data_IF_695396216326
#
_entry.id   IF_695396216326
#
_cell.length_a   1.000
_cell.length_b   1.000
_cell.length_c   1.000
_cell.angle_alpha   90.00
_cell.angle_beta   90.00
_cell.angle_gamma   90.00
#
_symmetry.space_group_name_H-M   'P 1'
#
loop_
_entity.id
_entity.type
_entity.pdbx_description
1 polymer ?
#
# COMPACT_ATOMS: atom_id res chain seq x y z
N UNK A 1 18.53 -28.61 27.72
CA UNK A 1 18.38 -27.42 27.59
C UNK A 1 18.82 -25.90 27.45
N UNK A 2 17.77 -25.79 28.90
CA UNK A 2 18.17 -24.41 29.50
C UNK A 2 19.11 -23.33 29.58
N UNK A 3 20.07 -24.10 30.14
CA UNK A 3 21.91 -23.01 30.37
C UNK A 3 22.04 -22.65 28.94
N UNK A 4 21.96 -23.95 27.57
CA UNK A 4 22.65 -22.61 26.52
C UNK A 4 21.78 -22.09 25.86
N UNK A 5 20.35 -22.02 25.74
CA UNK A 5 19.54 -20.92 25.71
C UNK A 5 19.74 -19.59 26.26
N UNK A 6 19.60 -19.85 27.81
CA UNK A 6 20.08 -18.46 28.20
C UNK A 6 21.73 -18.03 27.98
N UNK A 7 22.33 -18.86 27.85
CA UNK A 7 23.39 -18.14 27.16
C UNK A 7 23.81 -17.26 25.73
N UNK A 8 22.52 -17.67 24.86
CA UNK A 8 22.60 -17.04 23.80
C UNK A 8 20.98 -16.01 23.61
N UNK A 9 20.52 -16.06 24.33
CA UNK A 9 18.96 -15.12 24.59
C UNK A 9 19.32 -14.27 25.99
N UNK A 10 18.31 -13.33 25.56
CA UNK A 10 18.48 -12.01 26.93
C UNK A 10 17.15 -12.42 28.02
N UNK A 11 16.24 -13.27 27.27
CA UNK A 11 14.84 -13.75 27.87
C UNK A 11 14.65 -15.30 27.38
N UNK A 12 13.57 -16.44 27.92
CA UNK A 12 13.39 -17.30 27.59
C UNK A 12 12.18 -17.81 28.09
N UNK A 13 10.97 -17.70 27.31
CA UNK A 13 9.68 -18.25 27.64
C UNK A 13 9.12 -19.39 27.12
N UNK A 14 8.69 -19.98 27.68
CA UNK A 14 7.95 -21.13 28.09
C UNK A 14 6.45 -21.37 27.58
N UNK A 15 6.61 -22.15 26.48
CA UNK A 15 5.45 -21.53 25.72
C UNK A 15 3.73 -22.71 25.80
N UNK A 16 4.51 -23.74 26.10
CA UNK A 16 3.70 -25.12 26.03
C UNK A 16 4.16 -26.49 25.65
N UNK A 17 3.68 -27.48 25.79
CA UNK A 17 3.90 -28.58 26.45
C UNK A 17 3.95 -29.40 24.61
N UNK A 18 3.40 -28.96 23.55
CA UNK A 18 2.96 -29.42 22.60
C UNK A 18 3.99 -29.13 21.25
N UNK A 19 4.85 -29.78 20.36
CA UNK A 19 5.74 -29.21 18.97
C UNK A 19 5.00 -28.73 18.51
N UNK A 20 5.89 -27.53 18.13
CA UNK A 20 4.78 -26.48 17.05
C UNK A 20 4.32 -24.95 18.00
N UNK A 21 3.98 -25.02 18.99
CA UNK A 21 3.69 -23.98 19.88
C UNK A 21 4.34 -22.55 19.82
N UNK A 22 5.70 -22.99 20.26
CA UNK A 22 6.38 -21.82 19.65
C UNK A 22 6.59 -20.90 18.70
N UNK A 23 6.43 -22.22 17.40
CA UNK A 23 6.73 -21.58 15.91
C UNK A 23 5.53 -20.66 15.80
N UNK A 24 4.30 -21.34 16.16
CA UNK A 24 3.16 -20.55 15.74
C UNK A 24 2.81 -19.03 16.78
N UNK A 25 3.36 -19.11 17.57
CA UNK A 25 3.68 -17.21 18.49
C UNK A 25 4.86 -17.13 17.22
N UNK A 26 5.75 -17.64 16.78
CA UNK A 26 6.88 -17.07 15.97
C UNK A 26 6.08 -16.41 14.52
N UNK A 27 5.31 -16.99 14.21
CA UNK A 27 5.36 -16.76 13.02
C UNK A 27 3.84 -15.57 13.35
N UNK A 28 2.82 -15.72 14.67
CA UNK A 28 2.01 -14.13 14.59
C UNK A 28 2.82 -13.14 14.98
N UNK A 29 4.02 -13.26 15.64
CA UNK A 29 4.90 -11.97 15.59
C UNK A 29 5.85 -11.32 14.45
N UNK A 30 6.39 -12.61 13.64
CA UNK A 30 6.27 -12.17 12.45
C UNK A 30 4.96 -11.64 11.23
N UNK A 31 4.16 -11.87 11.32
CA UNK A 31 2.45 -11.16 10.83
C UNK A 31 2.61 -9.65 10.88
N UNK A 32 2.77 -9.57 12.29
CA UNK A 32 2.65 -8.03 13.13
C UNK A 32 3.90 -7.58 12.47
N UNK A 33 5.08 -7.88 12.44
CA UNK A 33 6.12 -7.28 11.72
C UNK A 33 6.66 -6.93 10.31
N UNK A 34 5.88 -7.77 9.53
CA UNK A 34 5.64 -7.59 8.00
C UNK A 34 4.56 -6.51 7.86
N UNK A 35 3.46 -6.61 8.68
CA UNK A 35 2.56 -5.61 8.28
C UNK A 35 2.78 -4.19 9.02
N UNK A 36 3.22 -4.16 10.13
CA UNK A 36 4.34 -2.86 10.25
C UNK A 36 5.10 -2.18 9.35
N UNK A 37 5.80 -2.73 8.60
CA UNK A 37 7.15 -2.58 7.57
C UNK A 37 6.37 -2.21 6.29
N UNK A 38 5.47 -2.85 6.07
CA UNK A 38 3.98 -2.65 4.96
C UNK A 38 3.59 -1.42 4.96
N UNK A 39 2.89 -1.44 6.16
CA UNK A 39 2.07 -0.09 6.10
C UNK A 39 3.15 1.02 6.31
N UNK A 40 4.46 0.93 6.87
CA UNK A 40 5.39 1.88 6.90
C UNK A 40 6.43 2.35 5.65
N UNK A 41 6.02 1.29 4.41
CA UNK A 41 6.38 1.89 3.32
C UNK A 41 5.13 2.23 2.17
N UNK A 42 3.93 1.94 2.75
CA UNK A 42 3.18 2.82 1.94
C UNK A 42 2.47 4.26 2.82
N UNK A 43 3.21 4.66 4.03
CA UNK A 43 3.15 5.94 4.51
C UNK A 43 4.18 6.35 3.87
N UNK A 44 5.52 5.94 4.05
CA UNK A 44 6.42 7.01 3.32
C UNK A 44 5.80 7.30 1.74
N UNK A 45 4.98 6.29 1.00
CA UNK A 45 5.23 6.80 -0.27
C UNK A 45 3.80 7.82 -0.27
N UNK A 46 2.55 7.60 0.53
CA UNK A 46 1.88 8.41 0.99
C UNK A 46 2.49 10.21 1.22
N UNK A 47 3.77 10.43 1.96
CA UNK A 47 4.44 11.23 2.31
C UNK A 47 5.29 11.88 1.39
N UNK A 48 5.48 10.80 0.58
CA UNK A 48 6.18 11.37 -0.82
C UNK A 48 5.59 11.87 -1.82
N UNK A 49 4.18 11.05 -2.34
CA UNK A 49 2.86 11.56 -2.63
C UNK A 49 2.55 13.05 -2.76
N UNK A 50 2.72 13.24 -1.52
CA UNK A 50 2.35 15.16 -1.12
C UNK A 50 3.36 16.11 -1.13
N UNK A 51 4.62 15.81 -1.52
CA UNK A 51 6.10 16.52 -1.54
C UNK A 51 6.43 17.30 0.02
N UNK A 52 6.15 16.34 1.22
CA UNK A 52 6.49 16.16 2.47
C UNK A 52 7.49 16.01 2.72
N UNK A 53 8.29 16.77 3.21
CA UNK A 53 9.64 15.94 3.95
C UNK A 53 9.60 14.53 4.97
N UNK A 54 10.34 13.49 4.05
CA UNK A 54 10.38 11.73 4.64
C UNK A 54 10.76 12.17 5.93
N UNK A 55 11.80 13.17 6.33
CA UNK A 55 12.74 12.68 7.47
C UNK A 55 11.36 13.38 8.68
N UNK A 56 10.96 14.56 8.20
CA UNK A 56 10.23 14.87 9.22
C UNK A 56 8.67 13.60 9.36
N UNK A 57 8.51 12.84 8.51
CA UNK A 57 7.56 11.89 9.00
C UNK A 57 8.35 10.51 10.05
N UNK A 58 9.45 10.66 10.12
CA UNK A 58 10.14 9.88 10.87
C UNK A 58 10.86 10.10 12.08
N UNK A 59 10.75 11.33 11.97
CA UNK A 59 10.61 12.12 13.40
C UNK A 59 9.54 12.81 14.13
N UNK A 60 7.99 12.34 13.37
CA UNK A 60 6.30 12.65 13.94
C UNK A 60 6.13 10.93 14.25
N UNK A 61 7.19 10.32 13.73
CA UNK A 61 7.00 8.70 14.31
C UNK A 61 7.78 8.22 16.03
N UNK A 62 8.45 8.92 15.89
CA UNK A 62 9.28 8.95 17.19
C UNK A 62 8.40 8.93 18.82
N UNK A 63 7.20 9.77 18.42
CA UNK A 63 6.64 10.09 19.66
C UNK A 63 5.13 9.35 19.45
N UNK A 64 4.80 8.69 18.55
CA UNK A 64 3.51 7.94 17.92
C UNK A 64 3.98 6.73 18.59
N UNK A 65 2.51 6.53 19.21
CA UNK A 65 2.22 5.00 19.52
C UNK A 65 2.56 3.70 19.27
N UNK A 66 1.95 3.58 17.91
CA UNK A 66 2.89 2.56 16.88
C UNK A 66 4.33 2.44 17.11
N UNK A 67 5.08 3.65 17.28
CA UNK A 67 6.46 3.04 16.94
C UNK A 67 7.10 2.06 17.79
N UNK A 68 7.78 1.31 17.14
CA UNK A 68 7.97 0.02 17.68
C UNK A 68 9.73 -0.05 17.23
N UNK A 69 10.23 -0.95 18.25
CA UNK A 69 12.03 -1.41 17.82
C UNK A 69 11.92 -1.57 16.17
N UNK A 70 11.20 -2.21 15.59
CA UNK A 70 10.78 -2.66 14.01
C UNK A 70 11.11 -1.46 13.20
N UNK A 71 9.81 -0.30 13.33
CA UNK A 71 10.00 0.33 12.76
C UNK A 71 11.07 2.05 13.18
N UNK A 72 11.69 1.42 14.11
CA UNK A 72 12.77 2.58 14.24
C UNK A 72 14.05 1.95 14.08
N UNK A 73 14.42 0.68 13.31
CA UNK A 73 15.56 0.31 12.25
C UNK A 73 15.31 -0.09 11.18
N UNK A 74 13.75 0.00 10.78
CA UNK A 74 13.48 0.15 9.15
C UNK A 74 13.53 1.14 8.68
N UNK A 75 12.79 2.47 9.36
CA UNK A 75 12.15 3.47 9.03
C UNK A 75 13.03 4.31 8.12
N UNK A 76 14.83 4.16 8.63
CA UNK A 76 15.84 5.02 8.22
C UNK A 76 16.40 4.19 6.98
N UNK A 77 16.67 2.94 7.26
CA UNK A 77 17.17 2.11 6.02
C UNK A 77 16.36 2.07 4.82
N UNK A 78 14.98 2.00 4.82
CA UNK A 78 14.17 2.78 3.97
C UNK A 78 14.09 3.81 2.99
N UNK A 79 14.94 4.52 3.96
CA UNK A 79 14.23 6.04 2.99
C UNK A 79 16.13 6.31 2.75
N UNK A 80 17.37 5.38 3.49
CA UNK A 80 18.52 5.35 2.78
C UNK A 80 18.67 4.48 1.47
N UNK A 81 17.62 3.67 1.46
CA UNK A 81 17.42 2.57 0.06
C UNK A 81 18.80 1.45 0.57
N UNK A 82 18.71 1.31 2.04
CA UNK A 82 20.12 0.46 2.42
C UNK A 82 18.57 -1.15 2.97
N UNK A 83 18.90 -1.87 1.81
CA UNK A 83 18.30 -3.06 2.57
C UNK A 83 19.15 -4.37 2.41
N UNK A 84 20.45 -3.90 3.21
CA UNK A 84 21.32 -4.96 3.76
C UNK A 84 20.58 -5.74 4.78
N UNK A 85 20.41 -7.34 4.81
CA UNK A 85 19.41 -8.16 5.56
C UNK A 85 19.56 -8.37 6.61
N UNK A 86 18.79 -7.76 7.69
CA UNK A 86 18.50 -8.18 9.13
C UNK A 86 17.71 -9.75 9.38
N UNK A 87 16.81 -9.26 8.17
CA UNK A 87 15.98 -10.16 8.14
C UNK A 87 15.46 -10.84 6.58
N UNK A 88 16.13 -11.42 5.62
CA UNK A 88 15.80 -11.49 4.30
C UNK A 88 14.41 -11.60 3.58
N UNK A 89 13.74 -10.85 2.80
CA UNK A 89 12.65 -10.75 1.75
C UNK A 89 11.87 -12.51 1.58
N UNK A 90 12.69 -13.37 1.16
CA UNK A 90 12.46 -15.08 0.74
C UNK A 90 12.01 -15.59 2.45
N UNK A 91 12.45 -14.96 3.51
CA UNK A 91 12.36 -15.93 5.04
C UNK A 91 10.94 -15.02 5.94
N UNK A 92 10.87 -13.61 5.41
CA UNK A 92 9.48 -13.83 5.74
C UNK A 92 8.43 -13.72 5.10
N UNK A 93 8.80 -14.08 3.73
CA UNK A 93 7.34 -14.61 2.45
C UNK A 93 7.28 -15.96 2.95
N UNK A 94 8.07 -16.47 3.44
CA UNK A 94 7.50 -17.70 4.03
C UNK A 94 6.82 -18.33 5.17
N UNK A 95 7.36 -16.84 5.99
CA UNK A 95 6.36 -17.23 7.58
C UNK A 95 5.31 -16.91 7.27
N UNK A 96 4.82 -15.60 6.09
CA UNK A 96 3.69 -14.81 5.83
C UNK A 96 2.71 -16.43 5.10
N UNK A 97 3.50 -16.96 4.13
CA UNK A 97 2.44 -18.00 4.01
C UNK A 97 2.49 -19.41 4.60
N UNK A 98 3.60 -19.70 5.68
CA UNK A 98 2.97 -20.63 6.85
C UNK A 98 1.49 -19.78 8.13
N UNK A 99 1.73 -18.76 8.14
CA UNK A 99 0.49 -18.06 8.78
C UNK A 99 -0.55 -18.28 7.97
N UNK A 100 -0.38 -17.89 6.36
CA UNK A 100 -1.84 -18.28 5.94
C UNK A 100 -2.33 -19.59 5.47
N UNK A 101 -1.68 -20.62 5.62
CA UNK A 101 -2.08 -21.56 5.56
C UNK A 101 -2.48 -22.31 7.16
N UNK A 102 -2.17 -21.43 7.98
CA UNK A 102 -2.51 -21.52 9.57
C UNK A 102 -3.67 -21.01 9.81
N UNK A 103 -4.21 -20.56 9.04
CA UNK A 103 -5.15 -19.26 9.09
C UNK A 103 -6.12 -19.63 7.95
N UNK A 104 -5.85 -20.34 7.12
CA UNK A 104 -7.01 -21.21 5.87
C UNK A 104 -7.58 -22.49 7.26
N UNK A 105 -6.76 -23.19 7.55
CA UNK A 105 -6.96 -24.79 8.18
C UNK A 105 -7.68 -24.23 9.50
N UNK A 106 -8.01 -22.85 9.89
CA UNK A 106 -8.75 -23.10 10.97
C UNK A 106 -9.97 -21.72 10.83
N UNK A 107 -9.94 -21.69 9.39
CA UNK A 107 -11.26 -21.15 8.77
C UNK A 107 -10.93 -19.30 9.51
N UNK A 108 -9.79 -19.02 9.31
CA UNK A 108 -9.51 -17.40 9.29
C UNK A 108 -8.93 -16.86 8.62
N UNK A 109 -9.78 -15.80 8.05
CA UNK A 109 -9.51 -14.93 7.15
C UNK A 109 -8.26 -13.52 7.68
N UNK A 110 -7.01 -13.66 6.80
CA UNK A 110 -6.06 -13.11 7.35
C UNK A 110 -5.13 -11.66 6.06
N UNK A 111 -6.85 -11.18 5.92
CA UNK A 111 -6.27 -10.05 4.63
C UNK A 111 -4.89 -9.38 4.61
N UNK A 112 -4.78 -8.45 6.15
CA UNK A 112 -3.07 -8.22 6.36
C UNK A 112 -2.17 -9.36 6.21
N UNK A 113 -1.81 -10.44 6.61
CA UNK A 113 -1.12 -11.24 6.26
C UNK A 113 -0.94 -11.65 4.52
N UNK A 114 -2.42 -11.72 4.02
CA UNK A 114 -2.36 -11.52 2.48
C UNK A 114 -1.86 -10.29 1.39
N UNK A 115 -2.11 -9.49 2.27
CA UNK A 115 -1.54 -8.14 1.35
C UNK A 115 0.60 -7.90 1.42
N UNK A 116 0.60 -8.41 3.03
CA UNK A 116 2.36 -8.40 2.83
C UNK A 116 2.85 -9.52 2.30
N UNK A 117 2.32 -10.74 2.19
CA UNK A 117 2.83 -11.56 1.21
C UNK A 117 2.65 -11.67 0.01
N UNK A 118 1.87 -10.94 -0.27
CA UNK A 118 1.87 -10.48 -2.27
C UNK A 118 2.54 -9.59 -2.51
N UNK A 119 2.91 -8.53 -1.35
CA UNK A 119 4.14 -7.26 -1.98
C UNK A 119 5.33 -8.26 -1.66
N UNK A 120 5.74 -9.25 -0.65
CA UNK A 120 7.25 -9.93 -0.56
C UNK A 120 7.18 -11.09 -1.57
N UNK A 121 6.20 -11.22 -2.05
CA UNK A 121 6.01 -12.15 -3.04
C UNK A 121 6.47 -11.64 -4.58
N UNK A 122 6.53 -10.30 -5.04
CA UNK A 122 6.06 -9.42 -5.74
C UNK A 122 7.61 -8.80 -5.64
N UNK A 123 8.48 -8.77 -4.56
CA UNK A 123 9.97 -8.23 -4.58
C UNK A 123 10.74 -10.01 -4.97
N UNK A 124 9.94 -10.99 -4.73
CA UNK A 124 11.15 -11.99 -4.77
C UNK A 124 10.82 -12.64 -6.41
N UNK A 125 10.09 -12.02 -7.31
CA UNK A 125 9.80 -11.94 -8.63
C UNK A 125 10.74 -10.72 -9.46
N UNK A 126 11.04 -9.55 -8.68
CA UNK A 126 12.62 -9.03 -8.69
C UNK A 126 13.76 -9.45 -8.45
N UNK A 127 14.01 -10.54 -7.49
CA UNK A 127 15.71 -11.10 -7.70
C UNK A 127 15.85 -10.91 -6.07
N UNK A 128 14.83 -9.98 -5.41
CA UNK A 128 15.20 -9.23 -3.77
C UNK A 128 14.68 -10.06 -2.97
N UNK A 129 14.93 -11.35 -2.95
CA UNK A 129 14.98 -12.30 -2.21
C UNK A 129 15.72 -12.16 -1.09
N UNK A 130 17.52 -12.09 -1.12
CA UNK A 130 17.96 -11.87 -0.26
C UNK A 130 18.32 -10.62 0.65
N UNK A 131 17.89 -9.62 -0.09
CA UNK A 131 17.57 -8.06 0.37
C UNK A 131 16.45 -8.26 2.04
N UNK A 132 16.89 -7.47 2.31
CA UNK A 132 15.90 -7.25 3.89
C UNK A 132 14.48 -7.32 3.55
N UNK A 133 13.41 -8.00 4.55
CA UNK A 133 12.39 -7.95 4.00
C UNK A 133 11.68 -5.90 3.98
N UNK A 134 12.31 -5.48 4.83
CA UNK A 134 11.90 -3.85 3.97
C UNK A 134 12.21 -3.31 2.63
N UNK A 135 12.26 -4.59 1.57
CA UNK A 135 12.54 -4.66 0.53
C UNK A 135 11.07 -3.92 -0.21
N UNK A 136 9.98 -4.10 0.50
CA UNK A 136 8.87 -3.44 -0.56
C UNK A 136 8.20 -2.30 -0.45
N UNK A 137 9.56 -1.43 0.32
CA UNK A 137 9.29 0.07 0.05
C UNK A 137 10.05 0.40 -1.31
N UNK A 138 10.59 -0.78 -2.00
CA UNK A 138 11.46 -0.44 -3.10
C UNK A 138 10.19 -0.04 -4.29
N UNK A 139 9.08 -0.41 -4.33
CA UNK A 139 7.75 -0.63 -5.02
C UNK A 139 7.12 0.74 -5.22
N UNK A 140 7.31 1.76 -3.87
CA UNK A 140 6.97 3.01 -3.96
C UNK A 140 8.22 4.05 -3.89
N UNK A 141 9.24 4.24 -3.36
CA UNK A 141 10.24 4.94 -3.19
C UNK A 141 10.79 5.53 -4.42
N UNK A 142 10.44 6.41 -5.51
CA UNK A 142 11.23 7.01 -6.74
C UNK A 142 12.16 7.33 -5.92
N UNK A 143 12.90 7.56 -7.39
CA UNK A 143 14.15 8.05 -7.24
C UNK A 143 14.38 9.67 -7.31
N UNK A 144 15.00 10.34 -6.18
CA UNK A 144 14.78 11.68 -5.91
C UNK A 144 15.37 12.36 -7.38
N UNK A 145 14.56 13.12 -7.99
CA UNK A 145 14.60 13.54 -9.50
C UNK A 145 15.91 14.37 -9.52
N UNK A 146 16.72 14.27 -10.14
CA UNK A 146 18.01 14.85 -10.19
C UNK A 146 17.87 16.03 -10.48
N UNK A 147 18.24 17.17 -8.96
CA UNK A 147 18.32 18.82 -8.89
C UNK A 147 18.87 19.27 -10.48
N UNK A 148 17.82 19.38 -11.35
CA UNK A 148 18.35 19.95 -12.48
C UNK A 148 18.17 21.39 -12.37
N UNK A 149 19.22 22.05 -11.84
CA UNK A 149 19.23 23.52 -11.75
C UNK A 149 19.94 23.98 -13.61
N UNK A 150 18.56 23.94 -13.87
CA UNK A 150 18.71 24.66 -15.54
C UNK A 150 17.48 25.71 -15.16
N UNK A 151 18.18 26.95 -14.70
CA UNK A 151 17.56 27.60 -14.48
C UNK A 151 16.57 28.41 -16.52
N UNK A 152 15.45 28.20 -16.57
CA UNK A 152 14.79 28.49 -17.46
C UNK A 152 14.90 29.81 -17.59
N UNK A 153 16.00 29.90 -18.70
CA UNK A 153 16.27 30.96 -19.20
C UNK A 153 15.73 31.56 -20.70
N UNK A 154 14.55 32.46 -19.77
CA UNK A 154 13.90 33.32 -20.92
C UNK A 154 14.48 34.30 -22.14
N UNK A 155 15.20 33.34 -22.89
CA UNK A 155 15.49 34.35 -24.32
C UNK A 155 14.09 35.57 -24.53
N UNK A 156 14.43 36.70 -24.08
CA UNK A 156 13.70 37.53 -24.43
C UNK A 156 14.11 38.07 -26.44
N UNK A 157 13.73 37.42 -26.79
CA UNK A 157 13.73 37.83 -28.29
C UNK A 157 12.78 38.80 -28.93
N UNK A 158 13.12 40.14 -28.80
CA UNK A 158 12.69 40.80 -30.21
C UNK A 158 13.08 40.71 -31.09
N UNK A 159 12.34 40.18 -32.14
CA UNK A 159 12.83 40.09 -33.78
C UNK A 159 12.58 41.49 -34.16
N UNK A 160 13.64 42.29 -34.81
CA UNK A 160 13.40 43.52 -35.71
C UNK A 160 12.20 43.85 -36.70
N UNK A 161 11.79 44.08 -36.86
CA UNK A 161 10.08 44.63 -37.73
C UNK A 161 10.92 44.80 -39.15
N UNK A 162 10.06 43.95 -39.86
CA UNK A 162 10.29 43.20 -41.24
C UNK A 162 8.78 43.61 -41.86
N UNK A 163 9.03 45.36 -42.76
CA UNK A 163 7.98 45.33 -43.41
C UNK A 163 8.61 45.20 -44.93
N UNK A 164 7.32 44.23 -46.08
CA UNK A 164 7.39 44.47 -47.50
C UNK A 164 6.15 43.37 -47.42
N UNK A 165 5.21 43.08 -48.04
CA UNK A 165 4.42 43.00 -49.10
C UNK A 165 4.47 41.74 -49.23
N UNK A 166 2.69 41.06 -49.49
CA UNK A 166 2.05 40.03 -50.44
C UNK A 166 0.99 39.97 -50.72
N UNK A 167 0.37 40.14 -51.61
CA UNK A 167 -0.98 40.49 -52.13
C UNK A 167 -1.55 39.06 -52.64
N UNK A 168 -2.69 38.78 -52.35
CA UNK A 168 -3.57 37.48 -53.12
C UNK A 168 -4.87 37.37 -52.35
N UNK A 169 -6.14 38.26 -52.74
CA UNK A 169 -7.11 38.15 -52.40
C UNK A 169 -7.98 36.16 -52.52
N UNK A 170 -8.86 36.20 -51.59
CA UNK A 170 -9.90 35.48 -51.27
C UNK A 170 -10.03 34.55 -50.22
N UNK A 171 -11.58 34.47 -49.98
CA UNK A 171 -12.66 35.30 -50.30
C UNK A 171 -13.86 34.63 -48.99
N UNK A 172 -14.99 35.32 -48.93
CA UNK A 172 -15.58 35.53 -47.86
C UNK A 172 -16.94 34.87 -48.12
N UNK A 173 -17.77 34.15 -47.07
CA UNK A 173 -19.05 33.90 -47.10
C UNK A 173 -19.09 32.95 -45.70
N UNK A 174 -19.47 33.69 -44.46
CA UNK A 174 -20.56 33.87 -43.97
C UNK A 174 -21.59 32.75 -43.34
N UNK A 175 -21.93 32.65 -41.88
CA UNK A 175 -23.22 32.32 -40.98
C UNK A 175 -23.53 31.07 -41.43
N UNK A 176 -23.76 30.63 -40.35
CA UNK A 176 -24.88 30.91 -39.21
C UNK A 176 -23.93 29.60 -38.25
N UNK A 177 -24.93 29.64 -37.29
CA UNK A 177 -25.16 28.45 -35.79
C UNK A 177 -26.38 27.95 -35.67
N UNK A 178 -26.47 26.85 -34.75
CA UNK A 178 -27.22 26.54 -33.89
C UNK A 178 -26.69 25.34 -33.08
N UNK A 179 -26.05 25.38 -31.80
CA UNK A 179 -26.82 25.46 -30.69
C UNK A 179 -27.70 24.36 -30.72
N UNK A 180 -27.70 22.94 -29.83
CA UNK A 180 -28.22 22.17 -29.01
C UNK A 180 -27.34 21.90 -27.81
N UNK A 181 -28.31 21.96 -26.51
CA UNK A 181 -27.66 22.14 -25.02
C UNK A 181 -28.37 20.69 -24.68
N UNK A 182 -27.71 20.36 -23.62
CA UNK A 182 -27.60 19.42 -22.95
C UNK A 182 -27.31 20.27 -21.17
N UNK A 183 -27.92 20.18 -20.20
CA UNK A 183 -27.56 21.14 -19.28
C UNK A 183 -26.63 20.00 -17.87
N UNK A 184 -25.42 20.91 -17.53
CA UNK A 184 -25.09 20.61 -16.21
C UNK A 184 -26.03 20.71 -15.07
N UNK A 185 -25.86 19.21 -14.12
CA UNK A 185 -26.17 19.29 -12.89
C UNK A 185 -24.69 19.51 -11.53
N UNK A 186 -24.96 20.50 -11.23
CA UNK A 186 -23.76 20.16 -9.87
C UNK A 186 -24.10 20.44 -8.42
N UNK A 187 -23.66 20.09 -7.53
CA UNK A 187 -24.36 19.92 -6.25
C UNK A 187 -25.07 20.19 -4.98
N UNK A 188 -25.64 20.06 -4.41
CA UNK A 188 -25.48 20.42 -2.98
C UNK A 188 -26.03 19.83 -1.86
N UNK A 189 -25.48 19.01 -0.50
CA UNK A 189 -25.91 18.08 0.00
C UNK A 189 -26.99 18.15 1.21
N UNK A 190 -27.44 17.42 2.12
CA UNK A 190 -28.02 17.36 2.89
C UNK A 190 -27.45 16.59 4.07
N UNK A 191 -27.38 16.87 5.20
CA UNK A 191 -26.91 15.82 6.30
C UNK A 191 -28.22 15.53 7.48
N UNK A 192 -28.55 14.48 7.61
CA UNK A 192 -29.04 13.96 8.79
C UNK A 192 -29.11 12.39 9.47
N UNK A 193 -29.01 13.18 10.50
CA UNK A 193 -28.83 11.74 11.64
C UNK A 193 -29.99 11.50 12.62
N UNK A 194 -30.34 10.41 12.48
CA UNK A 194 -31.20 9.35 13.73
C UNK A 194 -30.66 8.62 14.39
N UNK A 195 -30.26 8.92 16.13
CA UNK A 195 -29.64 8.03 16.68
C UNK A 195 -30.97 7.15 17.06
N UNK A 196 -30.90 5.69 17.23
CA UNK A 196 -30.89 4.21 17.73
C UNK A 196 -30.95 3.15 17.11
N UNK A 197 -30.25 2.57 17.74
CA UNK A 197 -30.12 1.31 17.71
C UNK A 197 -30.30 -0.06 17.19
N UNK A 198 -29.98 -0.94 16.28
CA UNK A 198 -29.88 -2.32 16.19
C UNK A 198 -29.14 -2.98 15.41
N UNK A 199 -28.48 -4.06 15.95
CA UNK A 199 -27.74 -4.86 15.71
C UNK A 199 -27.98 -6.43 15.47
N UNK A 200 -28.56 -6.31 14.64
CA UNK A 200 -28.32 -8.08 13.58
C UNK A 200 -29.03 -7.96 12.24
N UNK A 201 -29.11 -7.04 10.73
CA UNK A 201 -29.81 -7.19 9.65
C UNK A 201 -28.44 -7.46 8.93
N UNK A 202 -27.59 -7.13 8.79
CA UNK A 202 -26.61 -7.26 7.23
C UNK A 202 -26.21 -8.62 7.66
N UNK A 203 -26.48 -9.23 8.75
CA UNK A 203 -25.87 -11.38 9.09
C UNK A 203 -27.07 -11.77 8.54
N UNK A 204 -27.94 -11.39 8.45
CA UNK A 204 -29.36 -12.22 7.87
C UNK A 204 -29.63 -11.70 6.07
N UNK A 205 -29.18 -11.40 5.36
CA UNK A 205 -29.25 -11.38 3.89
C UNK A 205 -28.34 -11.88 3.63
N UNK A 206 -26.78 -12.04 3.53
CA UNK A 206 -26.16 -13.17 3.03
C UNK A 206 -26.81 -14.20 3.32
N UNK A 207 -27.31 -15.25 4.19
CA UNK A 207 -27.93 -16.45 4.29
C UNK A 207 -29.10 -17.00 3.07
N UNK A 208 -30.24 -16.03 2.95
CA UNK A 208 -31.06 -16.26 1.90
C UNK A 208 -30.26 -15.74 0.02
N UNK A 209 -29.46 -15.21 -0.18
CA UNK A 209 -28.85 -15.26 -1.40
C UNK A 209 -28.37 -16.32 -1.69
N UNK A 210 -27.55 -17.06 -0.66
CA UNK A 210 -26.65 -18.11 -1.17
C UNK A 210 -27.67 -19.63 -1.03
N UNK A 211 -28.67 -19.43 -0.34
CA UNK A 211 -29.72 -20.16 -0.79
C UNK A 211 -30.90 -20.39 -2.03
N UNK A 212 -30.87 -19.04 -2.62
CA UNK A 212 -31.60 -19.00 -3.59
C UNK A 212 -30.52 -18.61 -5.18
N UNK A 213 -29.44 -18.89 -5.19
CA UNK A 213 -28.26 -19.45 -6.21
C UNK A 213 -28.36 -21.45 -5.86
N UNK A 214 -27.88 -21.64 -4.94
CA UNK A 214 -28.35 -23.08 -4.93
C UNK A 214 -29.66 -23.57 -5.85
N UNK A 215 -30.66 -23.31 -5.43
CA UNK A 215 -32.22 -23.58 -5.69
C UNK A 215 -31.70 -23.53 -7.21
N UNK A 216 -31.53 -22.69 -7.49
CA UNK A 216 -31.07 -22.56 -9.56
C UNK A 216 -30.25 -23.17 -10.35
N UNK A 217 -29.21 -23.42 -9.42
CA UNK A 217 -28.32 -24.75 -9.78
C UNK A 217 -28.82 -26.01 -9.83
N UNK A 218 -29.46 -26.53 -8.87
CA UNK A 218 -29.79 -27.87 -8.42
C UNK A 218 -31.23 -27.86 -9.74
N UNK A 219 -31.77 -27.10 -10.18
CA UNK A 219 -32.92 -27.30 -10.85
C UNK A 219 -32.36 -27.21 -12.57
N UNK A 220 -31.54 -28.16 -13.01
CA UNK A 220 -31.19 -28.03 -14.45
C UNK A 220 -32.02 -29.54 -14.80
N UNK A 221 -32.97 -29.14 -15.81
CA UNK A 221 -33.47 -29.90 -16.82
C UNK A 221 -33.04 -29.70 -18.46
N UNK A 222 -32.75 -30.50 -18.93
CA UNK A 222 -32.23 -30.36 -20.45
C UNK A 222 -32.72 -29.45 -21.66
#
# INVERSE_FOLDING_TARGET
ARPILEASSKEVIEIGPKIGHASAIKIATNMITAASVQAAAEALALVQALDLPLEKFIEAMRSNASHSTTLAMKLPKMLSRDFEPHFSAKHMLKDMQIANQIGLSNYLDLGVTAAARDQLLEQMHWGHGDDDYSVVARKYLHEPAPVTGAELQLDDQEGPAGTGESIASSTERETQSEQDAIPEVSPAALVDVPSGGAANETTRLRRGFLKQLFSRLSSGEK
#
